data_IF_571168886270
#
_entry.id   IF_571168886270
#
_cell.length_a   1.000
_cell.length_b   1.000
_cell.length_c   1.000
_cell.angle_alpha   90.00
_cell.angle_beta   90.00
_cell.angle_gamma   90.00
#
_symmetry.space_group_name_H-M   'P 1'
#
loop_
_entity.id
_entity.type
_entity.pdbx_description
1 polymer ?
#
# COMPACT_ATOMS: atom_id res chain seq x y z
N UNK A 1 -5.01 -20.05 11.03
CA UNK A 1 -5.41 -18.62 10.44
C UNK A 1 -3.98 -18.19 9.66
N UNK A 2 -3.76 -18.78 8.44
CA UNK A 2 -2.68 -18.47 7.87
C UNK A 2 -2.59 -19.18 6.07
N UNK A 3 -3.07 -18.23 5.42
CA UNK A 3 -3.75 -18.27 3.72
C UNK A 3 -2.83 -16.90 3.35
N UNK A 4 -2.99 -15.95 4.23
CA UNK A 4 -2.91 -14.25 3.43
C UNK A 4 -1.81 -13.98 3.25
N UNK A 5 -0.50 -14.63 3.91
CA UNK A 5 0.50 -13.50 4.41
C UNK A 5 1.21 -14.29 3.30
N UNK A 6 1.55 -15.57 2.68
CA UNK A 6 2.36 -15.81 1.94
C UNK A 6 2.48 -15.41 0.68
N UNK A 7 1.12 -15.09 -0.43
CA UNK A 7 0.28 -13.81 -1.70
C UNK A 7 1.27 -13.12 -1.47
N UNK A 8 0.88 -11.98 -0.39
CA UNK A 8 1.43 -10.90 -0.26
C UNK A 8 2.98 -10.47 -0.08
N UNK A 9 3.41 -11.53 0.50
CA UNK A 9 5.16 -10.84 0.79
C UNK A 9 5.93 -11.25 -0.30
N UNK A 10 5.21 -12.41 -1.06
CA UNK A 10 5.56 -12.91 -2.49
C UNK A 10 5.40 -11.53 -3.27
N UNK A 11 4.55 -10.88 -3.70
CA UNK A 11 3.79 -10.05 -4.56
C UNK A 11 4.99 -8.85 -4.34
N UNK A 12 5.40 -8.41 -3.00
CA UNK A 12 6.07 -7.39 -2.49
C UNK A 12 7.59 -7.83 -2.36
N UNK A 13 8.06 -8.99 -2.83
CA UNK A 13 9.42 -9.17 -3.07
C UNK A 13 9.52 -9.63 -4.67
N UNK A 14 8.71 -9.90 -5.42
CA UNK A 14 8.29 -9.29 -6.81
C UNK A 14 8.78 -8.07 -7.37
N UNK A 15 7.82 -7.30 -6.75
CA UNK A 15 7.64 -5.58 -7.18
C UNK A 15 9.34 -4.98 -6.41
N UNK A 16 9.66 -5.54 -5.18
CA UNK A 16 11.02 -5.23 -4.98
C UNK A 16 12.21 -5.51 -5.92
N UNK A 17 12.52 -6.64 -6.50
CA UNK A 17 13.32 -7.60 -7.58
C UNK A 17 13.45 -6.92 -9.01
N UNK A 18 11.93 -6.09 -9.27
CA UNK A 18 11.89 -5.54 -10.45
C UNK A 18 12.18 -4.32 -10.69
N UNK A 19 12.63 -3.83 -9.63
CA UNK A 19 12.80 -2.31 -8.76
C UNK A 19 11.55 -1.57 -8.95
N UNK A 20 10.34 -2.10 -9.10
CA UNK A 20 8.84 -1.38 -9.20
C UNK A 20 8.96 -0.64 -8.10
N UNK A 21 8.77 -1.35 -6.60
CA UNK A 21 9.16 -1.00 -5.12
C UNK A 21 10.68 -0.75 -4.74
N UNK A 22 11.27 0.85 -4.51
CA UNK A 22 12.25 0.47 -4.09
C UNK A 22 12.35 1.25 -2.57
N UNK A 23 13.10 1.39 -1.80
CA UNK A 23 13.45 2.04 -0.83
C UNK A 23 13.84 3.52 -1.10
N UNK A 24 13.56 4.44 -0.11
CA UNK A 24 13.46 5.46 -0.88
C UNK A 24 14.93 6.15 -0.03
N UNK A 25 15.92 5.41 0.71
CA UNK A 25 16.86 5.92 1.47
C UNK A 25 17.57 4.35 1.31
N UNK A 26 18.73 4.10 0.95
CA UNK A 26 19.64 2.94 1.26
C UNK A 26 19.60 2.07 2.57
N UNK A 27 18.90 2.82 4.11
CA UNK A 27 18.99 2.97 5.32
C UNK A 27 17.70 2.03 6.06
N UNK A 28 18.15 1.30 6.74
CA UNK A 28 17.41 0.17 7.27
C UNK A 28 16.13 0.97 8.07
N UNK A 29 14.74 0.77 7.62
CA UNK A 29 13.45 1.77 8.29
C UNK A 29 12.95 2.94 6.90
N UNK A 30 13.67 3.03 5.80
CA UNK A 30 13.74 3.98 4.82
C UNK A 30 11.67 3.71 4.25
N UNK A 31 10.90 4.71 4.24
CA UNK A 31 10.08 4.70 3.41
C UNK A 31 10.34 3.71 2.05
N UNK A 32 9.33 2.75 1.79
CA UNK A 32 9.54 2.63 0.12
C UNK A 32 8.48 3.08 -0.68
N UNK A 33 8.94 3.63 -2.10
CA UNK A 33 8.76 4.20 -3.07
C UNK A 33 8.07 3.58 -4.52
N UNK A 34 6.93 3.53 -5.12
CA UNK A 34 6.86 2.70 -6.58
C UNK A 34 7.80 4.04 -7.08
N UNK A 35 8.11 3.07 -8.17
CA UNK A 35 8.98 3.90 -9.25
C UNK A 35 8.53 3.92 -11.02
N UNK A 36 6.98 3.63 -10.68
CA UNK A 36 6.39 3.40 -11.77
C UNK A 36 4.63 3.47 -11.03
N UNK A 37 3.65 3.99 -12.19
CA UNK A 37 2.74 3.27 -11.63
C UNK A 37 2.05 2.30 -11.90
N UNK A 38 1.73 1.59 -10.87
CA UNK A 38 1.13 0.21 -10.24
C UNK A 38 -0.57 0.14 -9.85
N UNK A 39 -1.04 -0.88 -10.96
CA UNK A 39 -2.22 -0.87 -10.19
C UNK A 39 -2.60 -1.92 -9.40
N UNK A 40 -3.20 -1.95 -8.35
CA UNK A 40 -3.71 -2.97 -7.27
C UNK A 40 -4.74 -3.40 -7.40
N UNK A 41 -5.23 -4.41 -7.21
CA UNK A 41 -6.51 -5.08 -7.26
C UNK A 41 -7.51 -4.44 -6.38
N UNK A 42 -6.97 -3.81 -5.28
CA UNK A 42 -8.10 -3.06 -3.98
C UNK A 42 -6.63 -1.83 -3.13
N UNK A 43 -7.00 -1.39 -2.47
CA UNK A 43 -6.53 -0.58 -1.55
C UNK A 43 -5.97 -0.77 -0.95
N UNK A 44 -6.64 -1.91 0.20
CA UNK A 44 -5.74 -2.71 0.96
C UNK A 44 -4.78 -3.65 0.94
N UNK A 45 -5.00 -4.26 -0.63
CA UNK A 45 -3.92 -4.45 -0.75
C UNK A 45 -2.56 -4.16 -1.56
N UNK A 46 -2.31 -2.43 -2.00
CA UNK A 46 -1.56 -1.51 -2.10
C UNK A 46 -1.42 -1.04 -0.48
N UNK A 47 -1.98 -0.98 0.47
CA UNK A 47 -1.18 -0.70 1.82
C UNK A 47 -0.49 -2.27 2.23
N UNK A 48 -1.28 -2.94 2.08
CA UNK A 48 -0.09 -4.34 2.70
C UNK A 48 0.96 -4.42 2.02
N UNK A 49 1.22 -4.32 0.40
CA UNK A 49 2.17 -4.31 0.16
C UNK A 49 3.25 -3.27 0.06
N UNK A 50 2.76 -1.91 0.24
CA UNK A 50 3.78 -0.97 0.53
C UNK A 50 4.35 -1.06 1.90
N UNK A 51 3.58 -1.60 3.08
CA UNK A 51 3.85 -1.97 4.14
C UNK A 51 4.40 -2.93 4.74
N UNK A 52 4.60 -3.54 3.93
CA UNK A 52 4.92 -5.08 4.15
C UNK A 52 3.97 -6.56 5.41
N UNK A 53 2.78 -5.32 5.70
CA UNK A 53 2.32 -6.14 7.02
C UNK A 53 0.96 -6.11 6.34
N UNK A 54 -0.25 -6.96 7.14
CA UNK A 54 -1.70 -6.80 7.02
C UNK A 54 -1.91 -5.06 7.22
N UNK A 55 -2.93 -4.60 6.22
CA UNK A 55 -3.43 -3.19 6.37
C UNK A 55 -4.36 -2.80 5.82
N UNK A 56 -5.41 -1.81 6.46
CA UNK A 56 -6.82 -1.32 6.05
C UNK A 56 -6.32 -0.01 5.38
N UNK A 57 -7.03 -0.18 3.97
CA UNK A 57 -6.99 0.39 3.30
C UNK A 57 -7.58 1.92 3.12
N UNK A 58 -8.40 1.60 3.91
CA UNK A 58 -9.51 2.57 3.83
C UNK A 58 -8.87 3.89 5.25
N UNK A 59 -8.09 2.85 6.00
CA UNK A 59 -7.39 3.72 7.41
C UNK A 59 -5.74 4.75 6.75
N UNK A 60 -5.21 3.79 6.09
CA UNK A 60 -4.05 3.91 5.79
C UNK A 60 -3.85 5.33 4.27
N UNK A 61 -4.63 5.29 3.71
CA UNK A 61 -4.76 6.29 2.31
C UNK A 61 -4.86 7.19 2.81
N UNK A 62 -4.27 8.49 2.74
CA UNK A 62 -4.48 9.88 3.42
C UNK A 62 -4.48 11.05 2.52
N UNK A 63 -5.68 11.85 1.95
CA UNK A 63 -5.37 13.60 1.00
C UNK A 63 -4.06 14.31 1.77
N UNK A 64 -3.55 14.85 1.39
CA UNK A 64 -3.03 16.37 1.67
C UNK A 64 -3.12 16.67 3.10
N UNK A 65 -4.66 16.82 3.41
CA UNK A 65 -4.86 17.38 4.91
C UNK A 65 -5.56 16.47 5.97
N UNK A 66 -4.70 14.69 5.91
CA UNK A 66 -5.06 13.80 6.33
C UNK A 66 -6.27 13.45 6.50
N UNK A 67 -7.45 13.52 5.98
CA UNK A 67 -8.64 12.75 5.68
C UNK A 67 -8.06 11.34 5.44
N UNK A 68 -8.97 10.37 5.50
CA UNK A 68 -8.43 8.92 5.21
C UNK A 68 -9.57 8.44 3.90
N UNK A 69 -8.82 7.90 3.25
CA UNK A 69 -10.10 7.46 2.19
C UNK A 69 -11.26 6.71 2.38
N UNK A 70 -11.26 6.13 3.20
CA UNK A 70 -12.81 6.03 4.05
C UNK A 70 -14.13 7.40 4.33
N UNK A 71 -13.29 8.11 4.94
CA UNK A 71 -13.75 9.56 5.03
C UNK A 71 -14.18 10.51 3.74
N UNK A 72 -13.71 10.16 2.80
CA UNK A 72 -13.41 11.13 1.49
C UNK A 72 -14.65 10.10 0.62
N UNK A 73 -14.70 8.49 0.80
CA UNK A 73 -15.51 7.67 0.11
C UNK A 73 -17.02 8.26 0.74
N UNK A 74 -17.00 8.64 1.99
CA UNK A 74 -18.43 8.75 2.99
C UNK A 74 -18.95 10.01 2.18
N UNK A 75 -18.14 10.67 2.18
CA UNK A 75 -18.45 12.43 2.30
C UNK A 75 -18.91 12.31 0.11
N UNK A 76 -18.21 11.46 -0.31
CA UNK A 76 -18.76 11.37 -2.18
C UNK A 76 -19.91 10.69 -2.23
N UNK A 77 -20.28 9.79 -1.45
CA UNK A 77 -21.39 8.77 -1.28
C UNK A 77 -22.72 9.76 -0.78
N UNK A 78 -22.56 10.98 -0.03
CA UNK A 78 -23.10 11.46 0.43
C UNK A 78 -23.93 13.29 -0.58
N UNK A 79 -23.11 13.11 -1.56
CA UNK A 79 -23.88 14.22 -2.99
C UNK A 79 -24.84 13.54 -4.02
#
# INVERSE_FOLDING_TARGET
MQQHVRGMYDARQELIANGVLVPESGNAGSPYRLTQDYVFSSPSTAAAVLLGRSANGGIEWKDSIGRTLKELQALEAGM
#
